data_IF_704630462108
#
_entry.id   IF_704630462108
#
_cell.length_a   1.000
_cell.length_b   1.000
_cell.length_c   1.000
_cell.angle_alpha   90.00
_cell.angle_beta   90.00
_cell.angle_gamma   90.00
#
_symmetry.space_group_name_H-M   'P 1'
#
loop_
_entity.id
_entity.type
_entity.pdbx_description
1 polymer ?
#
# COMPACT_ATOMS: atom_id res chain seq x y z
N UNK A 1 -10.78 -24.45 24.66
CA UNK A 1 -9.55 -24.72 24.70
C UNK A 1 -8.82 -24.82 23.12
N UNK A 2 -8.87 -24.27 22.16
CA UNK A 2 -8.19 -24.48 21.27
C UNK A 2 -7.93 -23.22 20.97
N UNK A 3 -5.75 -23.10 21.08
CA UNK A 3 -5.29 -21.74 20.81
C UNK A 3 -5.11 -21.96 19.35
N UNK A 4 -5.73 -21.08 18.27
CA UNK A 4 -5.41 -20.80 17.19
C UNK A 4 -4.96 -19.07 16.71
N UNK A 5 -4.18 -18.68 17.82
CA UNK A 5 -3.26 -17.43 17.71
C UNK A 5 -2.25 -18.12 16.40
N UNK A 6 -2.93 -16.68 15.38
CA UNK A 6 -2.06 -16.96 14.37
C UNK A 6 -0.66 -16.31 14.56
N UNK A 7 0.59 -17.08 14.98
CA UNK A 7 1.38 -16.60 15.85
C UNK A 7 2.46 -15.84 14.36
N UNK A 8 2.49 -14.42 14.10
CA UNK A 8 3.27 -13.84 13.20
C UNK A 8 4.67 -13.77 14.09
N UNK A 9 4.99 -13.75 14.03
CA UNK A 9 6.76 -14.04 14.07
C UNK A 9 7.28 -13.39 12.40
N UNK A 10 7.26 -12.01 12.62
CA UNK A 10 7.73 -10.89 11.54
C UNK A 10 8.81 -10.46 12.12
N UNK A 11 10.31 -11.21 11.97
CA UNK A 11 11.53 -10.75 11.72
C UNK A 11 12.26 -10.93 10.66
N UNK A 12 13.48 -9.36 10.67
CA UNK A 12 13.84 -9.21 9.28
C UNK A 12 13.19 -8.74 8.22
N UNK A 13 13.69 -9.54 7.07
CA UNK A 13 12.72 -9.09 6.03
C UNK A 13 11.14 -9.39 5.86
N UNK A 14 11.24 -10.16 6.97
CA UNK A 14 9.50 -10.26 6.70
C UNK A 14 8.88 -8.88 7.60
N UNK A 15 9.36 -8.17 7.98
CA UNK A 15 9.19 -6.62 8.23
C UNK A 15 8.91 -5.92 6.66
N UNK A 16 8.80 -5.98 5.61
CA UNK A 16 9.11 -5.94 4.35
C UNK A 16 7.62 -5.97 4.30
N UNK A 17 6.88 -7.61 4.41
CA UNK A 17 5.81 -7.92 4.27
C UNK A 17 4.78 -6.96 4.86
N UNK A 18 4.93 -6.59 6.01
CA UNK A 18 4.17 -5.34 6.66
C UNK A 18 4.13 -3.75 6.17
N UNK A 19 4.57 -3.89 5.53
CA UNK A 19 4.62 -2.26 4.41
C UNK A 19 4.53 -2.70 3.38
N UNK A 20 4.36 -3.63 2.80
CA UNK A 20 4.15 -4.25 1.24
C UNK A 20 2.21 -4.49 1.54
N UNK A 21 1.84 -4.91 2.89
CA UNK A 21 0.47 -4.97 3.68
C UNK A 21 0.22 -3.77 3.41
N UNK A 22 0.81 -3.04 4.07
CA UNK A 22 0.27 -1.32 4.29
C UNK A 22 -0.13 -0.54 2.66
N UNK A 23 0.53 -1.12 2.39
CA UNK A 23 0.57 -0.25 0.62
C UNK A 23 -0.45 -1.27 -0.06
N UNK A 24 -1.32 -2.38 0.13
CA UNK A 24 -2.25 -3.07 -0.50
C UNK A 24 -1.77 -3.41 -1.86
N UNK A 25 -0.36 -4.00 -2.35
CA UNK A 25 0.59 -3.94 -3.57
C UNK A 25 -0.70 -4.58 -4.93
N UNK A 26 -0.95 -6.10 -4.37
CA UNK A 26 -1.94 -6.53 -5.22
C UNK A 26 -2.90 -5.90 -5.88
N UNK A 27 -3.49 -5.49 -4.70
CA UNK A 27 -5.02 -4.19 -5.69
C UNK A 27 -4.44 -2.77 -6.03
N UNK A 28 -3.30 -2.32 -5.40
CA UNK A 28 -2.62 -1.22 -6.51
C UNK A 28 -2.03 -2.04 -7.73
N UNK A 29 -1.47 -2.89 -7.75
CA UNK A 29 -0.54 -3.25 -9.46
C UNK A 29 -1.92 -3.24 -10.28
N UNK A 30 -2.99 -3.64 -9.77
CA UNK A 30 -4.17 -4.05 -10.71
C UNK A 30 -4.62 -2.78 -11.12
N UNK A 31 -4.67 -1.62 -9.85
CA UNK A 31 -5.84 -0.19 -10.55
C UNK A 31 -4.12 0.23 -11.44
N UNK A 32 -3.19 0.20 -11.15
CA UNK A 32 -1.84 0.71 -11.88
C UNK A 32 -1.91 0.19 -12.91
N UNK A 33 -2.29 -1.62 -13.42
CA UNK A 33 -2.70 -2.02 -15.10
C UNK A 33 -3.76 -1.07 -16.06
N UNK A 34 -4.53 -0.41 -15.11
CA UNK A 34 -6.00 0.17 -15.66
C UNK A 34 -5.42 1.51 -15.83
N UNK A 35 -4.45 1.99 -15.07
CA UNK A 35 -4.50 3.49 -15.12
C UNK A 35 -3.18 3.89 -17.07
N UNK A 36 -2.27 2.94 -16.70
CA UNK A 36 -0.91 2.31 -17.82
C UNK A 36 -1.72 2.60 -18.78
N UNK A 37 -2.91 1.86 -18.81
CA UNK A 37 -3.99 0.97 -20.55
C UNK A 37 -4.39 2.22 -21.04
N UNK A 38 -4.97 2.57 -19.82
CA UNK A 38 -5.97 4.32 -20.46
C UNK A 38 -5.12 5.14 -20.91
N UNK A 39 -4.09 5.44 -20.20
CA UNK A 39 -2.94 6.51 -20.76
C UNK A 39 -2.25 6.04 -21.63
N UNK A 40 -2.28 4.09 -21.84
CA UNK A 40 -1.42 4.00 -23.73
C UNK A 40 -2.48 3.81 -24.87
N UNK A 41 -3.41 3.84 -24.23
CA UNK A 41 -5.05 4.08 -25.54
C UNK A 41 -5.43 5.66 -25.70
N UNK A 42 -5.09 6.73 -24.78
CA UNK A 42 -5.04 7.83 -24.75
C UNK A 42 -3.79 8.63 -25.80
N UNK A 43 -2.78 8.01 -25.54
CA UNK A 43 -1.61 8.07 -26.48
C UNK A 43 -1.33 7.86 -27.36
N UNK A 44 -2.11 6.75 -27.67
CA UNK A 44 -2.16 5.93 -28.89
C UNK A 44 -0.84 5.36 -30.05
N UNK A 45 0.61 5.65 -29.24
CA UNK A 45 1.51 4.68 -29.26
C UNK A 45 2.60 4.59 -28.22
N UNK A 46 3.28 4.11 -28.30
CA UNK A 46 4.34 3.47 -27.04
C UNK A 46 5.15 4.47 -26.33
N UNK A 47 5.45 5.26 -25.41
CA UNK A 47 6.14 6.16 -24.78
C UNK A 47 7.82 5.55 -24.89
N UNK A 48 8.62 6.43 -24.92
CA UNK A 48 9.68 6.01 -24.77
C UNK A 48 10.35 5.12 -23.33
N UNK A 49 10.80 4.12 -23.07
CA UNK A 49 11.27 3.22 -22.53
C UNK A 49 11.78 4.14 -21.21
N UNK A 50 12.14 5.51 -20.99
CA UNK A 50 12.40 5.96 -19.96
C UNK A 50 11.41 6.47 -19.27
N UNK A 51 10.23 6.88 -19.92
CA UNK A 51 8.99 7.26 -19.52
C UNK A 51 8.50 6.77 -19.13
N UNK A 52 8.53 5.20 -19.67
CA UNK A 52 6.99 4.42 -19.20
C UNK A 52 7.92 3.86 -18.19
N UNK A 53 8.98 3.46 -17.55
CA UNK A 53 9.75 3.18 -16.29
C UNK A 53 9.70 4.54 -15.56
N UNK A 54 10.07 5.72 -15.74
CA UNK A 54 9.31 6.99 -14.87
C UNK A 54 7.86 6.76 -14.26
N UNK A 55 7.18 6.39 -15.14
CA UNK A 55 5.66 6.91 -15.30
C UNK A 55 5.54 5.33 -14.17
N UNK A 56 6.05 4.70 -14.13
CA UNK A 56 5.32 2.53 -13.65
C UNK A 56 6.09 3.16 -11.89
N UNK A 57 6.90 4.28 -11.95
CA UNK A 57 8.16 4.02 -10.61
C UNK A 57 7.23 5.22 -9.73
N UNK A 58 6.84 6.74 -10.28
CA UNK A 58 5.95 7.53 -10.08
C UNK A 58 4.39 6.81 -9.41
N UNK A 59 3.68 6.17 -10.34
CA UNK A 59 2.50 5.24 -10.10
C UNK A 59 2.92 4.62 -8.72
N UNK A 60 3.47 3.88 -8.84
CA UNK A 60 3.79 2.70 -8.12
C UNK A 60 3.83 3.46 -6.52
N UNK A 61 4.67 4.62 -6.59
CA UNK A 61 4.56 5.73 -5.43
C UNK A 61 3.66 6.08 -4.94
N UNK A 62 2.69 6.66 -5.61
CA UNK A 62 1.75 7.23 -5.85
C UNK A 62 1.32 6.76 -4.57
N UNK A 63 0.18 5.66 -5.32
CA UNK A 63 -0.68 4.41 -4.74
C UNK A 63 -0.16 4.02 -3.74
N UNK A 64 1.14 3.69 -3.44
CA UNK A 64 1.40 3.34 -2.25
C UNK A 64 1.84 4.05 -1.25
N UNK A 65 1.93 5.73 -1.30
CA UNK A 65 1.54 6.80 -0.36
C UNK A 65 0.13 7.06 -0.19
N UNK A 66 -1.02 6.60 -0.90
CA UNK A 66 -2.10 7.12 -0.99
C UNK A 66 -3.24 5.80 -0.03
N UNK A 67 -2.16 4.42 -0.17
CA UNK A 67 -2.35 3.08 0.87
C UNK A 67 -2.46 3.31 1.98
N UNK A 68 -0.83 3.85 2.21
CA UNK A 68 -0.15 4.61 3.75
C UNK A 68 -0.98 5.46 4.48
N UNK A 69 -1.27 6.48 3.59
CA UNK A 69 -2.12 7.87 4.28
C UNK A 69 -2.95 7.09 4.90
N UNK A 70 -4.11 5.93 3.89
CA UNK A 70 -5.91 6.01 4.39
C UNK A 70 -5.20 5.15 5.53
N UNK A 71 -4.49 4.37 5.93
CA UNK A 71 -4.25 3.14 7.15
C UNK A 71 -3.63 4.66 8.52
N UNK A 72 -2.84 5.47 7.91
CA UNK A 72 -2.53 6.27 9.40
C UNK A 72 -3.37 7.02 9.64
N UNK A 73 -4.57 7.55 8.54
CA UNK A 73 -5.72 8.43 8.57
C UNK A 73 -6.92 7.55 9.49
N UNK A 74 -7.13 6.06 8.82
CA UNK A 74 -7.91 5.67 9.54
C UNK A 74 -7.61 4.74 10.90
N UNK A 75 -6.03 4.96 11.34
CA UNK A 75 -5.45 4.51 12.42
C UNK A 75 -6.66 4.35 13.64
N UNK A 76 -7.23 5.49 14.12
CA UNK A 76 -8.11 5.39 15.48
C UNK A 76 -9.34 4.81 15.23
N UNK A 77 -9.97 4.33 14.20
CA UNK A 77 -11.37 3.78 13.75
C UNK A 77 -10.86 2.82 13.37
N UNK A 78 -10.06 1.94 12.92
CA UNK A 78 -9.66 0.88 12.66
C UNK A 78 -8.60 0.08 14.56
N UNK A 79 -8.22 1.05 15.15
CA UNK A 79 -8.08 0.66 16.67
C UNK A 79 -9.22 0.42 17.31
N UNK A 80 -10.25 0.84 17.21
CA UNK A 80 -11.33 0.63 17.76
C UNK A 80 -12.00 -0.32 17.23
N UNK A 81 -11.73 -0.76 15.91
CA UNK A 81 -12.78 -1.74 15.18
C UNK A 81 -12.26 -2.90 15.50
N UNK A 82 -10.57 -2.79 16.22
CA UNK A 82 -10.03 -4.47 16.60
C UNK A 82 -10.53 -4.51 18.00
N UNK A 83 -10.24 -3.53 18.98
CA UNK A 83 -10.70 -3.78 20.22
C UNK A 83 -11.88 -3.91 20.49
N UNK A 84 -13.10 -4.11 19.63
CA UNK A 84 -14.36 -4.14 19.61
C UNK A 84 -14.50 -5.74 19.26
N UNK A 85 -13.53 -6.19 18.91
CA UNK A 85 -14.00 -8.05 18.08
C UNK A 85 -14.60 -7.95 17.23
N UNK A 86 -15.12 -6.60 16.24
CA UNK A 86 -14.86 -6.90 15.02
C UNK A 86 -14.51 -7.13 13.91
N UNK A 87 -13.06 -7.26 14.46
CA UNK A 87 -12.68 -8.09 13.17
C UNK A 87 -12.72 -9.51 13.56
N UNK A 88 -13.41 -10.44 12.95
CA UNK A 88 -13.82 -11.89 13.39
C UNK A 88 -12.41 -12.30 12.54
N UNK A 89 -11.38 -12.95 13.35
CA UNK A 89 -10.20 -13.61 12.71
C UNK A 89 -10.41 -14.57 11.85
N UNK A 90 -11.65 -14.88 11.44
CA UNK A 90 -12.31 -16.30 10.48
C UNK A 90 -12.38 -15.91 8.79
N UNK A 91 -12.26 -14.67 8.69
CA UNK A 91 -12.35 -13.99 7.33
C UNK A 91 -11.31 -13.66 6.68
N UNK A 92 -9.91 -13.61 7.68
CA UNK A 92 -8.56 -13.37 7.44
C UNK A 92 -7.96 -14.42 6.23
N UNK A 93 -8.44 -15.46 6.17
CA UNK A 93 -7.73 -16.77 5.06
C UNK A 93 -8.09 -16.89 3.97
N UNK A 94 -9.29 -16.15 3.95
CA UNK A 94 -9.63 -16.49 2.26
C UNK A 94 -9.86 -15.21 1.56
N UNK A 95 -9.42 -14.25 1.61
CA UNK A 95 -9.19 -12.79 0.89
C UNK A 95 -7.77 -12.38 0.31
N UNK A 96 -7.91 -11.89 -0.63
CA UNK A 96 -6.78 -11.43 -1.03
C UNK A 96 -5.48 -10.42 -0.11
N UNK A 97 -6.05 -9.54 0.87
CA UNK A 97 -5.32 -8.93 1.82
C UNK A 97 -4.77 -10.43 2.74
N UNK A 98 -5.42 -11.79 3.22
CA UNK A 98 -5.12 -12.77 3.68
C UNK A 98 -3.24 -12.84 3.79
N UNK A 99 -2.76 -12.48 2.59
CA UNK A 99 -1.51 -12.30 1.96
C UNK A 99 -0.82 -11.87 3.17
N UNK A 100 -0.62 -10.54 3.55
CA UNK A 100 -0.30 -9.31 3.56
C UNK A 100 -1.55 -8.72 4.97
N UNK A 101 -0.60 -8.62 6.26
CA UNK A 101 -1.10 -8.75 7.13
C UNK A 101 -2.52 -7.48 7.44
N UNK A 102 -3.50 -7.39 7.44
CA UNK A 102 -4.49 -6.39 7.28
C UNK A 102 -4.55 -5.28 8.70
N UNK A 103 -4.35 -3.69 8.03
CA UNK A 103 -4.22 -2.84 9.17
C UNK A 103 -3.02 -2.84 10.14
N UNK A 104 -2.05 -2.80 9.82
CA UNK A 104 -0.19 -3.42 10.87
C UNK A 104 -0.59 -2.16 11.82
N UNK A 105 -0.74 -0.83 11.79
CA UNK A 105 -0.72 -0.11 12.07
C UNK A 105 -1.57 -0.16 13.61
N UNK A 106 -2.91 -0.59 13.89
CA UNK A 106 -4.34 -1.01 14.18
C UNK A 106 -3.96 -2.02 15.33
N UNK A 107 -3.63 -3.37 14.78
CA UNK A 107 -2.79 -4.18 15.46
C UNK A 107 -1.62 -3.72 16.53
N UNK A 108 -0.71 -2.78 16.26
CA UNK A 108 0.31 -2.23 16.99
C UNK A 108 1.81 -2.80 16.19
N UNK A 109 1.61 -3.74 15.32
CA UNK A 109 3.19 -4.11 14.60
C UNK A 109 3.81 -3.13 13.81
N UNK A 110 3.38 -2.02 13.72
CA UNK A 110 3.88 -0.83 13.12
C UNK A 110 3.48 0.44 14.05
N UNK A 111 4.55 1.12 14.22
CA UNK A 111 3.96 2.69 14.77
C UNK A 111 3.67 3.92 13.70
N UNK A 112 2.68 4.35 14.75
CA UNK A 112 2.18 5.30 13.75
C UNK A 112 2.97 6.55 13.12
N UNK A 113 3.82 6.68 13.40
CA UNK A 113 5.32 7.56 13.15
C UNK A 113 5.66 6.69 11.66
N UNK A 114 6.18 5.48 12.11
CA UNK A 114 6.80 4.74 10.87
C UNK A 114 5.52 5.11 10.04
N UNK A 115 4.97 4.30 9.53
CA UNK A 115 3.19 4.65 9.26
C UNK A 115 3.65 5.98 8.19
N UNK A 116 3.26 7.22 9.15
CA UNK A 116 3.93 8.36 8.66
C UNK A 116 4.84 8.56 7.51
N UNK A 117 6.03 8.47 8.26
CA UNK A 117 7.26 8.93 7.53
C UNK A 117 7.16 7.95 6.32
N UNK A 118 6.84 6.67 6.12
CA UNK A 118 6.30 5.75 5.09
C UNK A 118 5.55 6.45 3.68
N UNK A 119 4.49 6.71 4.31
CA UNK A 119 3.63 7.44 3.27
C UNK A 119 4.26 8.47 2.74
N UNK A 120 5.15 10.13 3.75
CA UNK A 120 5.26 11.18 3.39
C UNK A 120 6.34 10.71 2.50
N UNK A 121 7.40 9.78 2.38
CA UNK A 121 8.51 9.32 1.61
C UNK A 121 7.98 9.03 0.61
N UNK A 122 7.12 8.12 0.33
CA UNK A 122 6.56 7.85 -0.97
C UNK A 122 5.75 8.72 -1.75
N UNK A 123 5.13 9.64 -0.93
CA UNK A 123 4.52 11.08 -1.30
C UNK A 123 5.37 11.98 -2.24
N UNK A 124 6.61 12.29 -1.42
CA UNK A 124 7.52 12.65 -2.17
C UNK A 124 8.08 12.50 -3.77
N UNK A 125 8.75 10.89 -3.23
CA UNK A 125 8.79 10.24 -4.54
C UNK A 125 8.33 10.51 -5.38
N UNK A 126 6.46 10.24 -5.53
CA UNK A 126 5.57 10.25 -6.49
C UNK A 126 5.92 11.78 -6.75
N UNK A 127 5.76 12.79 -6.41
CA UNK A 127 6.10 14.42 -6.64
C UNK A 127 6.79 15.02 -7.22
N UNK A 128 8.15 14.56 -6.98
CA UNK A 128 9.38 14.10 -7.66
C UNK A 128 9.22 13.46 -9.08
N UNK A 129 8.73 12.35 -9.19
CA UNK A 129 8.70 11.59 -10.27
C UNK A 129 7.46 12.46 -11.05
N UNK A 130 6.36 12.68 -11.15
CA UNK A 130 5.78 13.68 -11.57
C UNK A 130 6.25 14.96 -11.86
N UNK A 131 6.66 15.49 -11.44
CA UNK A 131 7.62 16.84 -11.81
C UNK A 131 8.59 16.35 -13.13
N UNK A 132 9.00 14.88 -12.70
CA UNK A 132 10.35 14.73 -13.68
C UNK A 132 8.95 14.03 -15.47
N UNK A 133 8.54 13.63 -14.78
CA UNK A 133 7.77 13.42 -16.17
C UNK A 133 7.13 14.77 -16.72
N UNK A 134 6.49 15.37 -16.14
CA UNK A 134 5.69 16.86 -16.83
C UNK A 134 5.84 17.62 -15.15
N UNK A 135 6.08 18.88 -15.30
CA UNK A 135 6.02 19.60 -14.25
C UNK A 135 4.50 20.28 -14.08
N UNK A 136 3.90 20.69 -15.57
CA UNK A 136 2.53 21.28 -15.43
C UNK A 136 1.61 20.75 -15.34
N UNK A 137 1.67 18.98 -15.27
CA UNK A 137 0.15 18.36 -15.16
C UNK A 137 -0.65 19.32 -14.95
#
# INVERSE_FOLDING_TARGET
MAETSCRYDFTGIARLKLFWALSRTPHGLLDMCTAALASLLWLGDFPSFKIIGLGLITVFAGYTAVYALNDVIGYRSDKKKVQQGNLREIDDCEDLDAMLVRHPLARGLLSFKEGLVWAVAWALLALIGAYLLNPIC
#
